data_IF_811015604865
#
_entry.id   IF_811015604865
#
_cell.length_a   1.000
_cell.length_b   1.000
_cell.length_c   1.000
_cell.angle_alpha   90.00
_cell.angle_beta   90.00
_cell.angle_gamma   90.00
#
_symmetry.space_group_name_H-M   'P 1'
#
loop_
_entity.id
_entity.type
_entity.pdbx_description
1 polymer ?
#
# COMPACT_ATOMS: atom_id res chain seq x y z
N UNK A 1 -58.87 -69.58 20.50
CA UNK A 1 -57.64 -70.34 20.02
C UNK A 1 -57.48 -69.69 18.31
N UNK A 2 -56.61 -68.93 17.85
CA UNK A 2 -55.89 -68.03 18.66
C UNK A 2 -55.27 -67.24 17.29
N UNK A 3 -55.19 -65.83 17.80
CA UNK A 3 -54.15 -64.71 17.12
C UNK A 3 -53.64 -64.68 15.96
N UNK A 4 -54.34 -63.07 15.52
CA UNK A 4 -53.29 -62.50 15.52
C UNK A 4 -51.93 -62.59 14.66
N UNK A 5 -51.73 -61.99 13.42
CA UNK A 5 -50.37 -61.83 12.90
C UNK A 5 -50.91 -60.57 11.71
N UNK A 6 -50.01 -59.61 12.80
CA UNK A 6 -50.11 -58.07 11.86
C UNK A 6 -48.39 -58.49 11.07
N UNK A 7 -48.64 -58.17 9.86
CA UNK A 7 -47.29 -58.04 9.13
C UNK A 7 -46.80 -56.71 9.52
N UNK A 8 -45.85 -56.31 10.61
CA UNK A 8 -44.60 -55.61 10.71
C UNK A 8 -44.26 -54.80 9.66
N UNK A 9 -44.59 -53.77 8.58
CA UNK A 9 -43.89 -53.03 7.86
C UNK A 9 -42.25 -52.41 8.47
N UNK A 10 -41.69 -53.01 8.45
CA UNK A 10 -40.41 -52.22 9.15
C UNK A 10 -39.92 -51.20 7.55
N UNK A 11 -40.10 -49.76 8.03
CA UNK A 11 -39.76 -48.20 7.46
C UNK A 11 -37.90 -48.78 7.45
N UNK A 12 -37.05 -49.05 6.90
CA UNK A 12 -36.03 -48.79 6.45
C UNK A 12 -35.34 -47.40 6.43
N UNK A 13 -35.28 -47.09 7.80
CA UNK A 13 -35.13 -46.00 8.53
C UNK A 13 -33.06 -45.54 8.13
N UNK A 14 -33.02 -45.95 6.75
CA UNK A 14 -31.44 -45.33 6.35
C UNK A 14 -31.43 -43.70 6.58
N UNK A 15 -30.97 -43.40 7.56
CA UNK A 15 -30.73 -41.82 7.90
C UNK A 15 -29.54 -42.03 7.49
N UNK A 16 -28.68 -40.90 6.58
CA UNK A 16 -27.67 -40.93 6.01
C UNK A 16 -26.68 -40.69 7.64
N UNK A 17 -25.63 -41.83 8.23
CA UNK A 17 -25.31 -41.48 9.66
C UNK A 17 -24.05 -40.25 9.23
N UNK A 18 -23.90 -39.17 10.53
CA UNK A 18 -22.79 -38.53 10.86
C UNK A 18 -21.91 -38.57 10.09
N UNK A 19 -21.59 -37.48 9.13
CA UNK A 19 -20.31 -37.47 8.54
C UNK A 19 -18.94 -37.92 9.68
N UNK A 20 -18.33 -38.58 9.21
CA UNK A 20 -17.11 -38.98 10.13
C UNK A 20 -16.15 -37.57 10.43
N UNK A 21 -15.37 -37.77 11.68
CA UNK A 21 -14.70 -36.47 12.12
C UNK A 21 -13.55 -36.19 11.50
N UNK A 22 -13.07 -37.25 11.04
CA UNK A 22 -12.13 -37.28 9.48
C UNK A 22 -12.41 -36.38 8.68
N UNK A 23 -13.88 -36.53 7.86
CA UNK A 23 -14.44 -35.86 6.73
C UNK A 23 -14.05 -33.96 7.06
N UNK A 24 -15.21 -33.97 8.15
CA UNK A 24 -15.27 -32.59 9.26
C UNK A 24 -13.88 -32.10 9.16
N UNK A 25 -12.77 -32.41 9.56
CA UNK A 25 -11.52 -31.78 9.69
C UNK A 25 -11.19 -31.30 8.05
N UNK A 26 -11.22 -32.36 7.34
CA UNK A 26 -10.64 -32.39 6.04
C UNK A 26 -11.16 -31.05 5.32
N UNK A 27 -12.82 -30.84 5.58
CA UNK A 27 -13.56 -29.59 5.32
C UNK A 27 -13.18 -28.38 5.77
N UNK A 28 -12.45 -28.18 7.19
CA UNK A 28 -12.48 -27.46 8.01
C UNK A 28 -10.80 -26.60 7.57
N UNK A 29 -9.84 -27.81 7.05
CA UNK A 29 -8.91 -27.22 6.60
C UNK A 29 -8.56 -26.45 5.27
N UNK A 30 -9.83 -26.16 4.47
CA UNK A 30 -10.09 -25.90 3.51
C UNK A 30 -11.13 -24.44 3.04
N UNK A 31 -11.24 -23.87 3.82
CA UNK A 31 -12.05 -23.07 4.00
C UNK A 31 -11.31 -21.71 4.87
N UNK A 32 -10.42 -21.07 4.03
CA UNK A 32 -10.30 -19.48 4.61
C UNK A 32 -11.78 -19.14 3.89
N UNK A 33 -11.95 -18.24 4.91
CA UNK A 33 -13.54 -17.79 4.98
C UNK A 33 -13.26 -16.57 3.40
N UNK A 34 -13.96 -17.00 2.46
CA UNK A 34 -13.88 -16.24 1.05
C UNK A 34 -13.59 -14.77 1.39
N UNK A 35 -14.37 -14.74 2.20
CA UNK A 35 -14.44 -12.75 3.23
C UNK A 35 -12.62 -12.39 3.08
N UNK A 36 -12.07 -13.09 4.13
CA UNK A 36 -10.99 -12.97 4.31
C UNK A 36 -9.60 -12.78 2.85
N UNK A 37 -10.22 -14.22 1.87
CA UNK A 37 -9.78 -14.05 0.68
C UNK A 37 -9.56 -12.37 -0.20
N UNK A 38 -10.76 -12.17 -0.17
CA UNK A 38 -10.96 -10.81 -1.21
C UNK A 38 -10.82 -9.60 -0.36
N UNK A 39 -10.82 -9.64 1.06
CA UNK A 39 -10.24 -8.78 1.85
C UNK A 39 -9.05 -8.46 1.57
N UNK A 40 -7.87 -9.47 1.59
CA UNK A 40 -6.51 -9.57 1.49
C UNK A 40 -6.17 -9.23 0.30
N UNK A 41 -6.80 -9.98 -1.51
CA UNK A 41 -6.95 -9.58 -2.59
C UNK A 41 -7.04 -7.89 -2.61
N UNK A 42 -7.96 -7.08 -2.18
CA UNK A 42 -8.26 -5.84 -2.32
C UNK A 42 -7.05 -5.18 -1.53
N UNK A 43 -6.57 -5.66 -0.13
CA UNK A 43 -5.08 -4.78 0.37
C UNK A 43 -3.82 -4.75 -0.56
N UNK A 44 -3.90 -6.34 -1.48
CA UNK A 44 -3.08 -6.26 -1.79
C UNK A 44 -2.92 -5.07 -3.31
N UNK A 45 -4.26 -5.12 -3.83
CA UNK A 45 -4.66 -4.43 -4.91
C UNK A 45 -4.38 -2.67 -4.75
N UNK A 46 -4.59 -2.38 -3.61
CA UNK A 46 -4.34 -1.01 -3.11
C UNK A 46 -2.98 -0.68 -2.39
N UNK A 47 -1.88 -1.10 -2.35
CA UNK A 47 -1.02 -1.55 -2.04
C UNK A 47 -0.08 -1.38 -3.19
N UNK A 48 -0.49 -2.62 -4.77
CA UNK A 48 0.18 -1.73 -5.57
C UNK A 48 -0.21 -0.87 -6.58
N UNK A 49 -1.76 -0.63 -6.39
CA UNK A 49 -2.06 0.99 -6.95
C UNK A 49 -1.30 1.83 -6.29
N UNK A 50 -1.01 1.50 -4.96
CA UNK A 50 -0.17 2.92 -3.98
C UNK A 50 1.63 3.03 -4.47
N UNK A 51 2.15 2.01 -4.53
CA UNK A 51 3.36 1.88 -5.54
C UNK A 51 3.35 2.60 -7.13
N UNK A 52 2.44 1.98 -7.64
CA UNK A 52 2.09 2.52 -9.18
C UNK A 52 2.14 4.13 -9.10
N UNK A 53 1.06 4.63 -8.01
CA UNK A 53 0.93 5.92 -8.19
C UNK A 53 2.03 6.74 -7.40
N UNK A 54 3.03 6.39 -6.61
CA UNK A 54 3.91 6.44 -6.68
C UNK A 54 5.02 6.59 -7.42
N UNK A 55 5.27 5.48 -8.24
CA UNK A 55 6.22 6.10 -9.21
C UNK A 55 5.78 7.00 -9.73
N UNK A 56 5.19 6.81 -10.68
CA UNK A 56 4.59 7.83 -11.76
C UNK A 56 4.24 9.32 -11.37
N UNK A 57 3.75 9.84 -10.19
CA UNK A 57 4.12 10.66 -9.32
C UNK A 57 5.86 10.99 -9.16
N UNK A 58 6.50 9.81 -8.99
CA UNK A 58 8.26 10.94 -9.15
C UNK A 58 8.69 10.79 -10.26
N UNK A 59 8.35 9.72 -11.06
CA UNK A 59 8.46 10.09 -12.15
C UNK A 59 7.75 11.75 -13.14
N UNK A 60 7.09 11.96 -13.21
CA UNK A 60 5.70 13.11 -13.36
C UNK A 60 6.51 14.40 -13.16
N UNK A 61 7.28 14.55 -11.61
CA UNK A 61 7.66 15.19 -11.36
C UNK A 61 9.34 15.47 -11.61
N UNK A 62 9.67 14.10 -11.88
CA UNK A 62 11.10 14.41 -12.26
C UNK A 62 11.24 14.88 -13.57
N UNK A 63 10.88 14.31 -14.43
CA UNK A 63 10.66 14.97 -15.76
C UNK A 63 10.17 15.81 -15.81
N UNK A 64 9.39 17.02 -15.18
CA UNK A 64 8.60 18.08 -15.43
C UNK A 64 10.38 19.18 -14.56
N UNK A 65 10.89 18.60 -13.69
CA UNK A 65 12.22 18.89 -13.41
C UNK A 65 13.30 19.05 -14.20
N UNK A 66 13.47 18.10 -14.77
CA UNK A 66 14.36 17.88 -15.88
C UNK A 66 13.97 18.91 -17.26
N UNK A 67 13.22 18.48 -17.47
CA UNK A 67 12.81 19.69 -19.34
C UNK A 67 13.00 20.94 -18.75
N UNK A 68 13.27 21.64 -17.28
CA UNK A 68 13.33 22.50 -16.92
C UNK A 68 14.41 22.95 -15.99
N UNK A 69 15.68 22.07 -15.99
CA UNK A 69 17.27 22.12 -15.25
C UNK A 69 17.72 23.56 -15.40
N UNK A 70 17.36 24.57 -16.78
CA UNK A 70 18.33 25.46 -17.46
C UNK A 70 17.57 26.83 -16.53
N UNK A 71 15.96 26.70 -16.15
CA UNK A 71 15.37 27.35 -15.34
C UNK A 71 15.54 27.34 -13.88
N UNK A 72 15.73 28.43 -13.39
CA UNK A 72 15.53 28.60 -11.78
C UNK A 72 13.74 28.54 -11.70
N UNK A 73 13.49 27.54 -10.34
CA UNK A 73 12.17 27.31 -9.69
C UNK A 73 12.11 28.64 -9.15
N UNK A 74 10.69 29.08 -9.46
CA UNK A 74 10.25 30.23 -8.31
C UNK A 74 10.32 29.71 -6.58
N UNK A 75 10.49 30.84 -5.65
CA UNK A 75 10.33 29.88 -4.35
C UNK A 75 8.77 29.33 -4.07
N UNK A 76 7.69 30.06 -4.26
CA UNK A 76 6.34 29.24 -4.04
C UNK A 76 6.68 27.88 -4.60
N UNK A 77 6.84 27.81 -6.01
CA UNK A 77 6.55 26.54 -6.80
C UNK A 77 7.78 25.58 -5.99
N UNK A 78 8.86 26.10 -5.59
CA UNK A 78 10.07 25.64 -4.98
C UNK A 78 9.02 24.72 -3.23
N UNK A 79 8.85 25.43 -2.43
CA UNK A 79 7.69 25.29 -1.44
C UNK A 79 6.92 24.36 -1.13
N UNK A 80 6.09 24.43 -2.68
CA UNK A 80 5.18 23.58 -2.73
C UNK A 80 5.43 22.04 -3.32
N UNK A 81 6.40 22.49 -4.24
CA UNK A 81 7.18 20.69 -4.49
C UNK A 81 7.63 19.99 -3.44
N UNK A 82 8.77 20.79 -2.35
CA UNK A 82 9.09 20.09 -1.44
C UNK A 82 7.92 19.68 -0.47
N UNK A 83 7.10 20.20 -0.19
CA UNK A 83 6.09 19.50 0.50
C UNK A 83 5.37 18.22 -0.34
N UNK A 84 5.06 18.31 -1.22
CA UNK A 84 4.19 17.29 -1.88
C UNK A 84 5.46 16.39 -1.95
N UNK A 85 6.36 16.17 -2.35
CA UNK A 85 7.85 15.04 -2.31
C UNK A 85 7.98 14.38 -0.86
N UNK A 86 8.07 15.06 0.34
CA UNK A 86 8.29 15.09 1.66
C UNK A 86 6.64 14.16 1.88
N UNK A 87 5.87 14.95 1.57
CA UNK A 87 4.13 14.21 2.19
C UNK A 87 4.01 12.80 1.68
N UNK A 88 4.49 12.45 0.24
CA UNK A 88 4.05 11.63 -0.53
C UNK A 88 5.57 10.09 -0.35
N UNK A 89 6.74 10.74 -0.01
CA UNK A 89 7.66 9.86 0.50
C UNK A 89 6.92 9.22 1.94
N UNK A 90 6.78 10.06 3.05
CA UNK A 90 6.45 9.51 4.46
C UNK A 90 4.95 8.91 4.16
N UNK A 91 3.95 9.20 3.34
CA UNK A 91 2.50 9.11 3.46
C UNK A 91 2.54 7.29 3.04
N UNK A 92 3.47 7.13 2.05
CA UNK A 92 3.66 5.72 1.56
C UNK A 92 4.80 4.79 2.18
N UNK A 93 5.35 5.19 2.85
CA UNK A 93 6.53 4.63 4.30
C UNK A 93 5.52 4.17 4.85
N UNK A 94 4.60 4.96 5.50
CA UNK A 94 3.71 4.42 6.08
C UNK A 94 2.48 3.73 5.91
N UNK A 95 2.19 3.35 5.00
CA UNK A 95 1.74 2.21 4.08
C UNK A 95 2.37 1.09 3.92
N UNK A 96 3.36 0.76 4.24
CA UNK A 96 4.30 -0.42 4.02
C UNK A 96 5.08 -0.33 3.05
N UNK A 97 4.74 0.52 1.80
CA UNK A 97 6.08 0.36 0.51
C UNK A 97 7.49 0.39 0.82
N UNK A 98 8.30 -0.63 0.02
CA UNK A 98 9.34 -0.82 0.13
C UNK A 98 10.20 -0.04 -0.14
N UNK A 99 11.44 0.62 0.66
CA UNK A 99 12.34 1.71 0.32
C UNK A 99 13.36 1.58 -0.46
N UNK A 100 13.13 0.10 -1.73
CA UNK A 100 13.66 0.06 -2.73
C UNK A 100 12.58 1.00 -3.85
N UNK A 101 11.52 1.27 -3.92
CA UNK A 101 10.86 1.74 -4.77
C UNK A 101 10.36 3.15 -4.12
N UNK A 102 10.61 3.55 -2.84
CA UNK A 102 10.81 5.26 -2.44
C UNK A 102 11.88 5.49 -2.60
N UNK A 103 12.97 4.94 -2.55
CA UNK A 103 14.16 5.45 -2.53
C UNK A 103 14.98 5.33 -4.11
N UNK A 104 13.71 5.40 -5.17
CA UNK A 104 13.80 5.22 -6.78
C UNK A 104 14.89 6.20 -6.89
N UNK A 105 15.45 5.77 -8.21
CA UNK A 105 16.54 6.51 -9.02
C UNK A 105 15.79 8.32 -9.17
N UNK A 106 14.83 7.96 -9.46
CA UNK A 106 14.03 9.37 -9.65
C UNK A 106 13.70 10.57 -8.94
N UNK A 107 13.02 9.52 -7.72
CA UNK A 107 13.15 10.54 -6.27
C UNK A 107 14.33 10.95 -6.00
N UNK A 108 15.70 10.09 -5.85
CA UNK A 108 16.88 10.95 -5.57
C UNK A 108 17.09 11.95 -6.82
N UNK A 109 17.07 11.95 -7.65
CA UNK A 109 17.22 12.91 -8.88
C UNK A 109 15.73 14.48 -8.74
N UNK A 110 14.91 14.07 -8.24
CA UNK A 110 14.11 15.12 -7.62
C UNK A 110 14.67 15.79 -6.76
N UNK A 111 14.53 15.10 -5.23
CA UNK A 111 15.41 15.77 -4.13
C UNK A 111 16.73 16.12 -4.71
N UNK A 112 17.40 15.85 -5.06
CA UNK A 112 18.98 16.50 -5.40
C UNK A 112 18.38 17.92 -5.95
N UNK A 113 17.51 18.08 -6.95
CA UNK A 113 17.72 19.52 -7.57
C UNK A 113 16.63 20.22 -6.68
N UNK A 114 15.59 19.47 -5.70
CA UNK A 114 15.12 20.65 -4.38
C UNK A 114 16.16 20.63 -3.60
N UNK A 115 17.53 19.96 -3.73
CA UNK A 115 18.07 20.56 -2.24
C UNK A 115 19.13 21.88 -2.74
N UNK A 116 19.77 21.67 -4.22
CA UNK A 116 20.21 22.57 -5.18
C UNK A 116 19.37 23.94 -4.73
N UNK A 117 18.12 24.27 -5.29
CA UNK A 117 17.44 25.03 -6.02
C UNK A 117 16.47 25.97 -4.25
N UNK A 118 16.83 24.92 -3.00
CA UNK A 118 16.76 25.33 -2.01
C UNK A 118 18.02 26.08 -1.58
N UNK A 119 19.09 25.82 -1.98
CA UNK A 119 20.24 26.36 -1.05
C UNK A 119 20.53 27.37 -2.18
N UNK A 120 20.08 27.79 -3.20
CA UNK A 120 20.17 28.59 -4.05
C UNK A 120 18.96 29.90 -3.80
N UNK A 121 17.81 29.39 -3.36
CA UNK A 121 16.81 30.65 -2.80
C UNK A 121 17.34 31.31 -1.97
N UNK A 122 17.49 30.20 -0.70
CA UNK A 122 18.55 30.92 0.81
C UNK A 122 19.20 31.74 0.72
N UNK A 123 19.74 31.90 -0.01
CA UNK A 123 20.92 32.47 -0.73
C UNK A 123 20.56 34.22 -0.92
N UNK A 124 19.38 33.82 -1.96
CA UNK A 124 19.22 35.06 -2.99
C UNK A 124 17.85 35.86 -2.24
N UNK A 125 17.10 35.37 -1.78
CA UNK A 125 15.65 35.87 -1.16
C UNK A 125 15.28 35.96 -0.10
N UNK A 126 16.64 35.42 1.17
CA UNK A 126 16.48 35.30 2.46
C UNK A 126 15.60 34.88 3.74
N UNK A 127 15.16 33.56 2.60
CA UNK A 127 14.08 32.69 3.55
C UNK A 127 13.19 31.41 2.78
N UNK A 128 13.39 30.24 3.37
CA UNK A 128 12.69 29.17 2.70
C UNK A 128 11.42 28.82 4.43
N UNK A 129 11.01 30.35 4.94
CA UNK A 129 10.10 30.08 5.93
C UNK A 129 9.64 28.42 6.61
N UNK A 130 10.98 28.35 7.04
CA UNK A 130 10.85 26.86 7.92
C UNK A 130 11.19 25.28 6.57
N UNK A 131 10.76 25.35 5.51
CA UNK A 131 10.62 24.83 4.77
C UNK A 131 11.72 23.96 3.98
N UNK A 132 12.33 23.27 4.57
CA UNK A 132 13.21 22.17 4.14
C UNK A 132 13.22 20.97 3.44
N UNK A 133 13.76 20.37 2.25
CA UNK A 133 14.56 19.19 2.08
C UNK A 133 14.91 18.40 2.88
N UNK A 134 15.58 18.90 4.05
CA UNK A 134 16.59 18.23 5.36
C UNK A 134 14.79 17.41 5.84
N UNK A 135 15.05 16.17 5.72
CA UNK A 135 14.41 15.36 7.22
C UNK A 135 14.58 16.21 8.28
N UNK A 136 13.51 16.60 8.86
CA UNK A 136 13.20 16.87 10.50
C UNK A 136 13.34 16.30 11.43
N UNK A 137 13.34 14.56 10.95
CA UNK A 137 13.23 13.57 12.29
C UNK A 137 14.36 13.13 12.18
N UNK A 138 15.53 14.07 11.83
CA UNK A 138 17.18 13.39 11.90
C UNK A 138 17.87 14.05 13.50
N UNK A 139 17.44 13.33 14.46
CA UNK A 139 18.10 14.19 15.41
C UNK A 139 19.35 13.56 15.32
N UNK A 140 20.10 14.49 15.32
CA UNK A 140 21.43 14.68 15.28
C UNK A 140 22.30 14.18 16.28
N UNK A 141 22.82 12.69 16.19
CA UNK A 141 23.94 12.00 17.12
C UNK A 141 25.04 12.20 17.27
#
# INVERSE_FOLDING_TARGET
MDLFSGGMRFKDSSAPGPPSLSRQAEVAELKVPHKESVHLAFGLQMLNLGEQWYTSTMNMLGTWLTDRMDLQLHVYQLKILIRIVKKKYRDFRLQGVLDSTLNSKMYETVRNRLILEEATASVREGGMQGISMKDSDEEDD
#
